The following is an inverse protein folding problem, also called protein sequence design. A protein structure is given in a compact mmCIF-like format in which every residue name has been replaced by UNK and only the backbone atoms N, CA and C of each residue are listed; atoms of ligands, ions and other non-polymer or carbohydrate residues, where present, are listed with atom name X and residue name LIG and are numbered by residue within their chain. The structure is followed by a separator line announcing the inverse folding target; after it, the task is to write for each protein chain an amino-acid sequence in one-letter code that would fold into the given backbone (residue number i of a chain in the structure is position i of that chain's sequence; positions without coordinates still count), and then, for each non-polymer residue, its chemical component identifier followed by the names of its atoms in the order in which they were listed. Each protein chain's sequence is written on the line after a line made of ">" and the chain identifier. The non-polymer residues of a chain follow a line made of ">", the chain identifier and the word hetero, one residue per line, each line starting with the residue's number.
data_IF_701898420975
#
_entry.id   IF_701898420975
#
_cell.length_a   1.000
_cell.length_b   1.000
_cell.length_c   1.000
_cell.angle_alpha   90.00
_cell.angle_beta   90.00
_cell.angle_gamma   90.00
#
_symmetry.space_group_name_H-M   'P 1'
#
loop_
_entity.id
_entity.type
_entity.pdbx_description
1 polymer ?
#
# COMPACT_ATOMS: atom_id res chain seq x y z
N UNK A 1 -18.41 6.04 1.22
CA UNK A 1 -19.02 7.22 0.76
C UNK A 1 -19.76 7.66 -0.22
N UNK A 2 -21.20 8.22 -0.03
CA UNK A 2 -22.85 8.66 -0.76
C UNK A 2 -22.23 8.97 -1.94
N UNK A 3 -22.52 8.95 -2.98
CA UNK A 3 -22.54 9.51 -4.03
C UNK A 3 -22.65 11.27 -4.05
N UNK A 4 -23.17 11.64 -2.68
CA UNK A 4 -24.34 12.69 -2.73
C UNK A 4 -23.25 13.52 -1.94
N UNK A 5 -22.13 13.09 -1.64
CA UNK A 5 -21.02 13.79 -0.48
C UNK A 5 -21.89 13.35 0.83
N UNK A 6 -22.96 12.88 1.18
CA UNK A 6 -23.38 12.47 2.87
C UNK A 6 -22.99 11.04 2.96
N UNK A 7 -22.32 11.05 4.41
CA UNK A 7 -21.42 9.86 5.30
C UNK A 7 -20.81 10.41 5.57
N UNK A 8 -19.68 11.25 5.16
CA UNK A 8 -18.13 11.45 5.46
C UNK A 8 -18.16 11.43 6.81
N UNK A 9 -16.86 10.61 6.93
CA UNK A 9 -16.17 10.03 8.13
C UNK A 9 -15.04 10.41 8.26
N UNK A 10 -14.01 11.18 8.99
CA UNK A 10 -12.87 11.12 9.17
C UNK A 10 -12.18 9.46 9.23
N UNK A 11 -11.01 9.36 8.93
CA UNK A 11 -10.52 7.89 8.69
C UNK A 11 -9.31 8.19 9.85
N UNK A 12 -8.44 9.33 9.63
CA UNK A 12 -6.92 9.40 10.59
C UNK A 12 -7.20 10.29 11.08
N UNK A 13 -7.53 10.30 12.45
CA UNK A 13 -8.15 11.04 13.66
C UNK A 13 -7.14 11.82 14.37
N UNK A 14 -5.88 11.69 14.36
CA UNK A 14 -4.63 12.65 14.78
C UNK A 14 -5.06 13.69 13.57
N UNK A 15 -4.99 14.88 15.10
CA UNK A 15 -5.19 16.04 14.49
C UNK A 15 -3.79 16.98 13.73
N UNK A 16 -2.29 16.37 14.33
CA UNK A 16 -1.58 16.79 13.76
C UNK A 16 -1.03 16.04 12.74
N UNK A 17 -1.74 14.75 11.67
CA UNK A 17 -1.72 14.29 10.72
C UNK A 17 -1.66 15.07 9.41
N UNK A 18 -0.58 15.33 8.56
CA UNK A 18 -1.40 15.90 7.22
C UNK A 18 -1.76 14.70 6.40
N UNK A 19 -1.24 13.62 6.78
CA UNK A 19 -1.92 12.57 5.43
C UNK A 19 -2.28 13.08 3.83
N UNK A 20 -1.04 12.50 3.37
CA UNK A 20 -0.67 12.83 1.75
C UNK A 20 -0.61 11.80 1.27
N UNK A 21 -0.76 11.79 -0.07
CA UNK A 21 -0.51 11.02 -0.85
C UNK A 21 -1.25 9.40 -0.61
N UNK A 22 -2.49 9.30 -0.81
CA UNK A 22 -3.07 7.66 0.01
C UNK A 22 -3.27 6.45 -1.14
N UNK A 23 -3.30 5.69 -0.88
CA UNK A 23 -3.23 4.29 -1.61
C UNK A 23 -4.22 3.63 -0.30
N UNK A 24 -5.29 2.88 -1.46
CA UNK A 24 -6.17 1.91 -1.02
C UNK A 24 -5.67 0.39 -1.43
N UNK A 25 -6.02 -0.41 -0.07
CA UNK A 25 -5.53 -1.47 -0.62
C UNK A 25 -6.51 -2.37 -0.86
N UNK A 26 -6.51 -3.31 -1.43
CA UNK A 26 -7.24 -4.03 -2.90
C UNK A 26 -8.80 -4.39 -2.27
N UNK A 27 -8.58 -5.08 -0.78
CA UNK A 27 -9.99 -5.43 -0.46
C UNK A 27 -10.44 -4.43 0.61
N UNK A 28 -10.21 -2.67 0.52
CA UNK A 28 -10.66 -1.68 0.65
C UNK A 28 -10.86 -1.61 2.34
N UNK A 29 -10.20 -2.42 3.29
CA UNK A 29 -10.14 -2.08 4.80
C UNK A 29 -9.06 -1.21 5.06
N UNK A 30 -7.84 -0.97 3.92
CA UNK A 30 -6.84 -0.10 5.03
C UNK A 30 -6.27 0.97 3.68
N UNK A 31 -5.75 1.65 4.25
CA UNK A 31 -5.04 2.86 3.57
C UNK A 31 -3.88 3.25 3.69
N UNK A 32 -2.66 3.28 2.86
CA UNK A 32 -1.46 3.83 3.43
C UNK A 32 -1.58 5.00 3.24
N UNK A 33 -0.68 5.61 3.60
CA UNK A 33 -0.79 7.09 3.99
C UNK A 33 0.66 8.03 3.80
N UNK A 34 0.94 8.72 3.44
CA UNK A 34 2.72 9.46 3.50
C UNK A 34 2.11 10.95 4.88
N UNK A 35 2.89 10.81 5.77
CA UNK A 35 3.12 11.75 7.06
C UNK A 35 4.67 12.49 7.13
N UNK A 36 4.47 13.95 7.95
CA UNK A 36 6.19 14.38 8.86
C UNK A 36 5.89 13.24 9.82
N UNK A 37 6.68 13.03 10.15
CA UNK A 37 7.65 12.36 11.24
C UNK A 37 8.66 13.32 11.77
N UNK A 38 9.14 13.96 12.56
CA UNK A 38 10.08 14.69 13.38
C UNK A 38 9.67 16.30 13.80
N UNK A 39 10.55 16.70 13.61
CA UNK A 39 10.24 17.97 14.53
C UNK A 39 10.17 18.89 13.43
N UNK A 40 9.88 20.21 13.34
CA UNK A 40 10.27 21.62 12.74
C UNK A 40 11.26 21.66 12.16
N UNK A 41 11.43 21.29 10.91
CA UNK A 41 12.88 21.69 9.84
C UNK A 41 13.88 20.90 10.40
N UNK A 42 13.34 19.88 10.96
CA UNK A 42 14.13 18.23 11.03
C UNK A 42 13.06 17.13 10.86
N UNK A 43 12.55 17.09 9.72
CA UNK A 43 11.25 16.44 9.10
C UNK A 43 11.41 15.46 8.19
N UNK A 44 10.79 14.10 8.34
CA UNK A 44 11.05 12.96 7.31
C UNK A 44 9.73 12.49 7.10
N UNK A 45 9.47 12.40 5.58
CA UNK A 45 8.65 11.42 4.84
C UNK A 45 8.56 10.38 5.35
N UNK A 46 7.16 9.38 6.07
CA UNK A 46 7.07 8.22 6.25
C UNK A 46 5.29 7.79 6.10
N UNK A 47 5.73 6.64 5.32
CA UNK A 47 4.41 5.32 5.33
C UNK A 47 3.83 5.29 6.43
N UNK A 48 2.40 5.47 6.51
CA UNK A 48 1.12 4.80 7.79
C UNK A 48 0.58 4.06 7.06
N UNK A 49 0.09 2.95 7.88
CA UNK A 49 -0.95 2.32 7.28
C UNK A 49 -1.94 2.44 8.13
N UNK A 50 -3.33 2.57 8.36
CA UNK A 50 -4.43 2.76 8.80
C UNK A 50 -5.62 2.31 8.20
N UNK A 51 -6.16 1.33 9.25
CA UNK A 51 -7.43 0.49 8.98
C UNK A 51 -8.60 1.58 8.64
N UNK A 52 -9.60 0.90 8.05
CA UNK A 52 -10.84 2.34 7.57
C UNK A 52 -11.25 2.84 8.56
N UNK A 53 -11.83 2.79 10.25
CA UNK A 53 -12.22 3.35 10.91
C UNK A 53 -11.45 4.06 11.50
N UNK A 54 -9.93 4.18 11.63
CA UNK A 54 -9.15 4.96 11.96
C UNK A 54 -8.39 4.46 13.91
N UNK A 55 -8.50 3.17 13.69
CA UNK A 55 -8.77 2.45 15.07
C UNK A 55 -6.94 2.24 15.05
N UNK A 56 -6.27 1.86 13.84
CA UNK A 56 -5.04 0.71 14.03
C UNK A 56 -4.40 1.80 12.74
N UNK A 57 -3.45 2.97 13.35
CA UNK A 57 -2.14 3.48 12.45
C UNK A 57 -0.96 3.23 12.92
N UNK A 58 -0.70 3.11 11.96
CA UNK A 58 0.81 2.21 12.10
C UNK A 58 2.14 2.54 11.08
N UNK A 59 3.01 2.97 11.71
CA UNK A 59 4.59 3.38 10.96
C UNK A 59 5.31 2.49 10.24
N UNK A 60 5.16 2.42 9.03
CA UNK A 60 5.64 1.26 8.49
C UNK A 60 7.15 1.63 7.85
N UNK A 61 7.85 2.75 7.86
CA UNK A 61 9.02 3.02 7.30
C UNK A 61 9.38 4.12 8.55
N UNK A 62 11.02 4.18 8.57
CA UNK A 62 11.76 4.77 10.10
C UNK A 62 12.61 5.53 9.24
N UNK A 63 13.47 5.05 8.32
CA UNK A 63 14.66 6.23 8.02
C UNK A 63 14.30 7.04 6.59
N UNK A 64 15.16 7.79 6.48
CA UNK A 64 14.99 8.21 4.92
C UNK A 64 13.67 8.94 4.81
N UNK A 65 13.63 9.86 3.56
CA UNK A 65 12.16 9.96 2.82
C UNK A 65 11.57 8.92 2.19
N UNK A 66 10.12 8.34 2.47
CA UNK A 66 9.22 7.44 2.21
C UNK A 66 8.03 7.99 1.40
N UNK A 67 7.91 8.01 0.15
CA UNK A 67 6.61 8.37 -0.48
C UNK A 67 6.06 7.73 -1.46
N UNK A 68 4.71 8.06 -1.84
CA UNK A 68 4.17 7.45 -2.87
C UNK A 68 3.79 5.76 -3.10
N UNK A 69 3.59 5.17 -1.93
CA UNK A 69 3.29 3.94 -1.31
C UNK A 69 2.49 2.95 -2.71
N UNK A 70 2.72 2.09 -2.99
CA UNK A 70 1.60 1.21 -4.12
C UNK A 70 1.07 -0.01 -2.84
N UNK A 71 0.04 -0.64 -3.15
CA UNK A 71 -0.26 -2.12 -3.13
C UNK A 71 -0.37 -2.88 -4.25
N UNK A 72 0.21 -3.89 -3.48
CA UNK A 72 -0.04 -5.37 -4.51
C UNK A 72 -1.10 -6.32 -4.53
N UNK A 73 -1.77 -6.20 -5.30
CA UNK A 73 -2.67 -6.97 -5.32
C UNK A 73 -2.57 -8.45 -5.71
N UNK A 74 -2.90 -9.02 -4.79
CA UNK A 74 -2.23 -11.02 -5.06
C UNK A 74 -3.52 -11.51 -5.86
N UNK A 75 -4.23 -11.11 -5.98
CA UNK A 75 -5.85 -11.43 -6.60
C UNK A 75 -5.45 -11.40 -8.57
N UNK A 76 -4.42 -10.51 -8.93
CA UNK A 76 -4.09 -10.01 -10.01
C UNK A 76 -2.49 -10.47 -10.55
N UNK A 77 -2.23 -11.49 -9.50
CA UNK A 77 -0.84 -11.71 -9.58
C UNK A 77 -0.69 -12.91 -10.76
N UNK A 78 0.08 -13.29 -11.53
CA UNK A 78 0.45 -14.22 -12.45
C UNK A 78 1.08 -15.08 -11.30
N UNK A 79 0.94 -16.61 -11.41
CA UNK A 79 1.82 -17.22 -10.43
C UNK A 79 3.09 -17.45 -11.01
N UNK A 80 4.12 -17.07 -10.18
CA UNK A 80 5.84 -17.01 -10.41
C UNK A 80 6.28 -18.48 -10.30
N UNK A 81 5.03 -19.65 -9.91
CA UNK A 81 5.31 -20.97 -9.54
C UNK A 81 5.12 -21.33 -11.50
N UNK A 82 6.83 -22.65 -11.78
CA UNK A 82 6.34 -22.97 -13.55
C UNK A 82 4.98 -24.38 -13.48
N UNK A 83 4.00 -23.36 -14.41
CA UNK A 83 2.86 -24.07 -14.08
C UNK A 83 3.13 -25.59 -15.30
N UNK A 84 2.88 -26.28 -14.99
CA UNK A 84 3.26 -27.44 -16.15
C UNK A 84 2.58 -27.41 -17.29
N UNK A 85 1.80 -26.90 -17.41
CA UNK A 85 0.59 -26.93 -18.32
C UNK A 85 0.81 -25.68 -19.27
N UNK A 86 1.50 -24.50 -18.67
CA UNK A 86 2.02 -23.37 -19.31
C UNK A 86 3.17 -23.38 -19.96
N UNK A 87 4.41 -24.39 -19.97
CA UNK A 87 5.12 -25.00 -20.32
C UNK A 87 5.13 -25.01 -22.06
N UNK A 88 6.10 -24.11 -22.61
CA UNK A 88 5.80 -24.26 -24.16
C UNK A 88 6.63 -25.20 -24.37
N UNK A 89 6.54 -25.70 -26.11
CA UNK A 89 7.20 -26.60 -26.30
C UNK A 89 8.53 -26.91 -26.12
N UNK A 90 9.27 -28.23 -25.40
CA UNK A 90 10.64 -28.43 -25.35
C UNK A 90 11.48 -28.06 -26.87
N UNK A 91 12.52 -27.21 -26.98
CA UNK A 91 13.12 -26.84 -27.86
C UNK A 91 14.68 -27.80 -28.21
N UNK A 92 14.64 -28.82 -27.93
CA UNK A 92 15.96 -29.54 -27.53
C UNK A 92 16.22 -30.59 -26.93
N UNK A 93 16.39 -31.84 -27.27
CA UNK A 93 17.45 -33.18 -26.60
C UNK A 93 18.34 -32.99 -26.25
N UNK A 94 19.05 -33.34 -24.90
CA UNK A 94 20.31 -33.03 -25.31
C UNK A 94 20.83 -34.45 -26.06
N UNK A 95 21.69 -34.56 -26.87
CA UNK A 95 22.34 -35.39 -27.34
C UNK A 95 23.01 -36.14 -26.15
N UNK A 96 23.57 -37.55 -26.20
CA UNK A 96 24.69 -38.42 -25.26
C UNK A 96 25.60 -38.26 -26.14
#
# INVERSE_FOLDING_TARGET
>A
MNRDGTGLHRIIKDEKAVAMESTWSPDSDQLIHTDFVGRPNQFSLQLFKTDIHGLNSVQLTHEGDNDKADWFDPAFAYPVQPQPHLLTTMWGEIKK
#
